data_IF_446747045368
#
_entry.id   IF_446747045368
#
_cell.length_a   1.000
_cell.length_b   1.000
_cell.length_c   1.000
_cell.angle_alpha   90.00
_cell.angle_beta   90.00
_cell.angle_gamma   90.00
#
_symmetry.space_group_name_H-M   'P 1'
#
loop_
_entity.id
_entity.type
_entity.pdbx_description
1 polymer ?
#
# COMPACT_ATOMS: atom_id res chain seq x y z
N UNK A 1 16.69 -11.70 -2.42
CA UNK A 1 15.72 -12.45 -2.88
C UNK A 1 16.53 -13.51 -1.81
N UNK A 2 17.27 -13.95 -1.36
CA UNK A 2 17.97 -15.07 -0.22
C UNK A 2 16.54 -16.09 0.37
N UNK A 3 15.91 -14.73 1.33
CA UNK A 3 14.97 -14.81 2.06
C UNK A 3 13.47 -14.84 1.85
N UNK A 4 13.03 -14.35 0.51
CA UNK A 4 12.00 -13.82 0.19
C UNK A 4 12.27 -14.15 -1.32
N UNK A 5 12.66 -15.31 -2.28
CA UNK A 5 12.25 -15.91 -3.36
C UNK A 5 11.53 -15.45 -4.33
N UNK A 6 10.18 -15.57 -3.69
CA UNK A 6 8.93 -15.69 -4.54
C UNK A 6 7.93 -13.98 -4.27
N UNK A 7 8.92 -12.95 -3.66
CA UNK A 7 8.48 -11.69 -3.42
C UNK A 7 8.44 -11.20 -4.89
N UNK A 8 7.34 -10.45 -5.06
CA UNK A 8 7.37 -9.90 -6.08
C UNK A 8 7.15 -8.32 -6.11
N UNK A 9 6.36 -7.61 -5.34
CA UNK A 9 6.36 -6.40 -4.30
C UNK A 9 7.21 -6.32 -3.03
N UNK A 10 7.81 -4.71 -2.74
CA UNK A 10 8.10 -4.62 -1.52
C UNK A 10 7.28 -3.15 -1.81
N UNK A 11 7.55 -2.87 -0.15
CA UNK A 11 7.02 -1.39 0.34
C UNK A 11 8.07 -0.68 1.56
N UNK A 12 7.89 0.64 1.79
CA UNK A 12 8.53 0.93 2.86
C UNK A 12 8.06 0.77 4.23
N UNK A 13 8.61 0.34 5.29
CA UNK A 13 8.09 0.44 6.34
C UNK A 13 8.99 1.64 7.14
N UNK A 14 7.72 3.12 8.16
CA UNK A 14 8.05 4.23 8.47
C UNK A 14 8.81 4.89 6.72
N UNK A 15 9.53 5.32 6.90
CA UNK A 15 11.01 5.70 6.34
C UNK A 15 10.57 6.90 5.82
N UNK A 16 9.92 8.11 6.20
CA UNK A 16 9.62 9.52 5.92
C UNK A 16 10.83 9.83 5.20
N UNK A 17 11.87 10.34 5.84
CA UNK A 17 13.23 10.87 5.98
C UNK A 17 13.85 10.12 4.17
N UNK A 18 13.98 8.96 4.34
CA UNK A 18 14.59 8.24 3.00
C UNK A 18 13.63 8.48 2.12
N UNK A 19 12.59 8.38 2.19
CA UNK A 19 11.36 8.62 1.41
C UNK A 19 11.43 10.07 0.56
N UNK A 20 11.41 11.04 1.51
CA UNK A 20 11.72 12.23 0.83
C UNK A 20 12.73 12.75 -0.04
N UNK A 21 14.01 11.78 -0.04
CA UNK A 21 15.38 12.16 -0.43
C UNK A 21 15.23 11.66 -1.53
N UNK A 22 15.12 12.21 -3.06
CA UNK A 22 15.86 11.66 -3.91
C UNK A 22 16.90 10.83 -4.76
N UNK A 23 17.84 11.31 -4.05
CA UNK A 23 19.08 10.70 -4.15
C UNK A 23 19.13 9.46 -4.06
N UNK A 24 18.86 9.17 -2.26
CA UNK A 24 18.79 8.04 -1.43
C UNK A 24 17.80 7.27 -2.12
N UNK A 25 16.64 7.25 -2.74
CA UNK A 25 15.12 6.75 -3.27
C UNK A 25 15.59 6.64 -4.68
N UNK A 26 16.23 7.12 -5.67
CA UNK A 26 16.93 6.87 -7.16
C UNK A 26 17.68 5.09 -7.42
N UNK A 27 18.72 5.69 -6.25
CA UNK A 27 19.80 4.14 -5.91
C UNK A 27 18.96 3.14 -5.28
N UNK A 28 18.02 3.35 -4.29
CA UNK A 28 17.42 2.09 -3.86
C UNK A 28 16.38 1.58 -4.90
N UNK A 29 15.77 2.24 -5.27
CA UNK A 29 14.89 1.77 -6.52
C UNK A 29 15.56 1.57 -7.83
N UNK A 30 16.58 1.58 -8.44
CA UNK A 30 17.17 0.92 -9.02
C UNK A 30 17.63 -0.63 -9.07
N UNK A 31 18.46 -0.75 -7.66
CA UNK A 31 18.61 -2.22 -6.83
C UNK A 31 17.23 -2.79 -6.80
N UNK A 32 16.06 -2.05 -6.39
CA UNK A 32 15.28 -2.81 -6.33
C UNK A 32 14.93 -3.56 -7.52
N UNK A 33 14.69 -2.76 -8.50
CA UNK A 33 14.59 -3.06 -9.91
C UNK A 33 15.08 -4.30 -10.69
N UNK A 34 16.36 -3.97 -10.41
CA UNK A 34 17.65 -4.78 -11.11
C UNK A 34 17.43 -6.06 -10.62
N UNK A 35 17.17 -6.33 -9.14
CA UNK A 35 16.24 -7.73 -8.54
C UNK A 35 14.92 -8.16 -8.61
N UNK A 36 14.28 -7.63 -9.78
CA UNK A 36 12.46 -7.62 -10.39
C UNK A 36 11.87 -7.45 -9.54
N UNK A 37 11.82 -6.35 -8.06
CA UNK A 37 10.77 -5.67 -7.48
C UNK A 37 10.25 -4.87 -7.70
N UNK A 38 8.99 -4.53 -7.53
CA UNK A 38 8.20 -3.73 -7.54
C UNK A 38 7.68 -2.92 -6.14
N UNK A 39 8.16 -1.63 -6.51
CA UNK A 39 8.08 -0.86 -5.37
C UNK A 39 6.32 -0.34 -4.95
N UNK A 40 5.99 -0.56 -4.03
CA UNK A 40 4.78 0.42 -3.58
C UNK A 40 4.79 1.16 -2.15
N UNK A 41 4.66 2.45 -2.78
CA UNK A 41 4.69 3.15 -1.69
C UNK A 41 3.89 3.14 -0.34
N UNK A 42 4.00 2.98 0.70
CA UNK A 42 3.21 2.84 2.22
C UNK A 42 2.71 4.25 2.42
N UNK A 43 3.07 5.13 1.65
CA UNK A 43 2.99 6.81 2.48
C UNK A 43 3.40 7.11 3.43
N UNK A 44 4.43 7.73 4.03
CA UNK A 44 4.80 7.97 5.41
C UNK A 44 4.54 9.67 5.72
N UNK A 45 4.77 10.15 4.38
CA UNK A 45 4.55 11.78 4.33
C UNK A 45 3.77 12.17 2.93
N UNK A 46 3.05 13.03 2.69
CA UNK A 46 2.40 13.77 1.93
C UNK A 46 3.08 13.69 0.44
N UNK A 47 4.57 14.33 0.61
CA UNK A 47 5.37 14.47 -0.53
C UNK A 47 6.72 13.26 -0.30
N UNK A 48 7.08 12.74 -1.82
CA UNK A 48 7.49 11.23 -1.34
C UNK A 48 8.69 11.60 -3.31
N UNK A 49 9.15 10.76 -2.58
CA UNK A 49 10.55 10.82 -4.28
C UNK A 49 10.24 9.84 -5.13
N UNK A 50 9.58 8.61 -4.50
CA UNK A 50 9.50 7.14 -5.11
C UNK A 50 8.66 7.99 -6.66
N UNK A 51 7.23 8.40 -6.43
CA UNK A 51 7.16 8.80 -7.73
C UNK A 51 7.94 9.31 -9.17
N UNK A 52 8.46 9.89 -8.59
CA UNK A 52 9.52 10.37 -9.54
C UNK A 52 10.61 8.92 -9.99
N UNK A 53 11.03 8.64 -8.77
CA UNK A 53 11.94 7.61 -9.04
C UNK A 53 10.97 6.64 -10.11
N UNK A 54 9.93 6.23 -9.37
CA UNK A 54 9.14 5.33 -10.72
C UNK A 54 8.83 5.88 -11.85
N UNK A 55 8.39 6.69 -11.92
CA UNK A 55 8.39 7.78 -13.64
C UNK A 55 9.83 7.46 -13.94
N UNK A 56 11.03 8.13 -13.79
CA UNK A 56 12.91 7.51 -14.11
C UNK A 56 12.89 6.32 -14.87
N UNK A 57 12.32 5.36 -13.88
CA UNK A 57 12.67 4.16 -14.54
C UNK A 57 11.73 3.12 -15.42
N UNK A 58 10.72 4.05 -15.48
CA UNK A 58 9.44 3.66 -16.46
C UNK A 58 8.59 2.55 -15.79
N UNK A 59 8.63 2.43 -14.54
CA UNK A 59 7.75 1.50 -13.50
C UNK A 59 6.25 1.81 -12.94
N UNK A 60 5.26 1.12 -12.66
CA UNK A 60 4.28 1.82 -12.36
C UNK A 60 3.86 2.43 -10.96
N UNK A 61 3.97 3.82 -11.02
CA UNK A 61 3.82 4.14 -9.47
C UNK A 61 2.57 4.00 -8.66
N UNK A 62 3.29 2.43 -7.77
CA UNK A 62 1.40 2.14 -6.79
C UNK A 62 2.17 2.75 -5.53
N UNK A 63 0.76 3.62 -4.90
CA UNK A 63 0.90 4.08 -3.59
C UNK A 63 -0.13 4.12 -2.66
N UNK A 64 -0.55 3.50 -1.85
CA UNK A 64 -1.83 3.42 -0.48
C UNK A 64 -2.26 4.40 -0.60
N UNK A 65 -3.71 4.56 -0.60
CA UNK A 65 -4.60 5.21 -0.19
C UNK A 65 -5.20 5.38 0.74
N UNK A 66 -5.61 4.43 1.73
CA UNK A 66 -5.88 4.71 2.64
C UNK A 66 -5.50 3.90 3.84
N UNK A 67 -4.62 3.58 5.18
CA UNK A 67 -4.29 3.36 6.05
C UNK A 67 -5.21 3.12 7.60
N UNK A 68 -5.01 1.89 7.46
CA UNK A 68 -6.05 1.44 8.25
C UNK A 68 -6.42 1.44 9.56
N UNK A 69 -5.42 1.81 10.05
CA UNK A 69 -5.03 1.22 11.14
C UNK A 69 -3.92 1.81 11.93
N UNK A 70 -3.32 3.17 11.51
CA UNK A 70 -3.26 4.28 12.57
C UNK A 70 -3.47 4.45 13.90
N UNK A 71 -4.98 4.40 14.07
CA UNK A 71 -5.94 4.24 15.20
C UNK A 71 -5.97 2.79 14.94
N UNK A 72 -5.58 2.16 16.45
CA UNK A 72 -5.65 0.48 16.64
C UNK A 72 -6.84 0.27 16.84
N UNK A 73 -8.34 1.13 17.72
CA UNK A 73 -9.21 1.05 17.79
C UNK A 73 -9.97 0.24 16.62
N UNK A 74 -11.29 -0.93 16.90
CA UNK A 74 -11.90 -1.31 16.06
C UNK A 74 -12.67 -0.18 15.20
N UNK A 75 -13.28 0.77 16.05
CA UNK A 75 -13.85 2.13 15.42
C UNK A 75 -13.72 2.44 14.57
N UNK A 76 -12.47 2.66 14.43
CA UNK A 76 -11.30 3.73 13.32
C UNK A 76 -11.17 2.55 12.07
N UNK A 77 -10.65 1.48 12.62
CA UNK A 77 -10.86 0.71 11.80
C UNK A 77 -11.44 0.64 10.93
N UNK A 78 -12.85 0.73 11.19
CA UNK A 78 -13.90 0.25 10.48
C UNK A 78 -14.67 1.28 9.72
N UNK A 79 -14.12 2.29 10.58
CA UNK A 79 -14.32 3.42 9.44
C UNK A 79 -13.00 3.95 8.09
N UNK A 80 -11.93 3.80 8.42
CA UNK A 80 -11.03 3.55 7.24
C UNK A 80 -11.27 2.75 6.29
N UNK A 81 -11.69 0.89 6.24
CA UNK A 81 -12.23 0.36 5.69
C UNK A 81 -13.82 0.76 4.82
N UNK A 82 -14.54 1.16 5.57
CA UNK A 82 -15.38 2.13 4.61
C UNK A 82 -15.10 3.18 3.90
N UNK A 83 -14.05 3.97 4.34
CA UNK A 83 -13.66 5.21 3.62
C UNK A 83 -12.66 4.15 2.05
N UNK A 84 -11.87 3.40 2.35
CA UNK A 84 -11.48 2.64 1.48
C UNK A 84 -12.28 1.89 0.50
N UNK A 85 -13.67 1.21 0.97
CA UNK A 85 -14.53 1.04 -0.37
C UNK A 85 -15.09 1.89 -0.70
N UNK A 86 -15.35 3.23 0.04
CA UNK A 86 -16.00 4.31 -1.09
C UNK A 86 -15.33 4.95 -1.88
N UNK A 87 -13.91 4.80 -2.11
CA UNK A 87 -12.94 5.30 -2.70
C UNK A 87 -13.12 4.44 -3.90
N UNK A 88 -13.22 3.15 -3.67
CA UNK A 88 -12.76 1.65 -4.57
C UNK A 88 -14.26 2.22 -5.41
N UNK A 89 -15.40 2.19 -4.79
CA UNK A 89 -16.63 2.51 -5.64
C UNK A 89 -16.97 3.74 -7.01
N UNK A 90 -15.78 4.65 -5.88
CA UNK A 90 -15.99 6.27 -6.78
C UNK A 90 -15.05 5.83 -7.85
N UNK A 91 -13.92 5.32 -7.92
CA UNK A 91 -12.78 5.29 -9.11
C UNK A 91 -12.26 4.04 -9.64
N UNK A 92 -12.90 3.18 -9.41
CA UNK A 92 -12.63 1.59 -9.66
C UNK A 92 -11.71 0.51 -8.67
N UNK A 93 -11.08 1.11 -8.31
CA UNK A 93 -10.07 0.88 -6.70
C UNK A 93 -9.74 1.08 -6.05
N UNK A 94 -8.98 1.26 -4.56
CA UNK A 94 -8.19 1.25 -3.81
C UNK A 94 -7.39 0.64 -2.78
N UNK A 95 -6.45 0.63 -2.42
CA UNK A 95 -5.37 0.16 -1.91
C UNK A 95 -5.23 0.43 -0.43
N UNK A 96 -5.36 -0.58 0.51
CA UNK A 96 -5.83 -0.15 1.98
C UNK A 96 -4.53 -0.87 2.01
N UNK A 97 -3.83 -0.15 3.40
CA UNK A 97 -2.79 -0.87 4.23
C UNK A 97 -3.06 -0.75 5.68
N UNK A 98 -2.67 -1.84 6.24
CA UNK A 98 -2.79 -1.88 7.65
C UNK A 98 -2.09 -2.89 7.86
N UNK A 99 -1.96 -3.40 9.54
CA UNK A 99 -0.84 -4.31 10.20
C UNK A 99 -1.73 -5.48 10.53
N UNK A 100 -1.41 -6.85 11.01
CA UNK A 100 -1.61 -7.75 11.33
C UNK A 100 -1.79 -7.44 12.63
N UNK A 101 -2.84 -6.51 13.17
CA UNK A 101 -3.39 -6.47 14.63
C UNK A 101 -4.95 -6.85 14.85
N UNK A 102 -4.87 -7.18 15.96
CA UNK A 102 -6.16 -8.27 16.46
C UNK A 102 -7.31 -7.44 15.86
N UNK A 103 -7.64 -6.23 16.00
CA UNK A 103 -8.83 -5.11 15.62
C UNK A 103 -8.79 -5.13 14.46
N UNK A 104 -7.71 -4.85 13.44
CA UNK A 104 -7.89 -5.22 12.22
C UNK A 104 -8.40 -6.14 11.21
N UNK A 105 -7.69 -7.25 11.57
CA UNK A 105 -8.24 -8.54 11.70
C UNK A 105 -9.83 -8.80 11.57
N UNK A 106 -9.86 -8.50 12.93
CA UNK A 106 -11.46 -8.73 13.60
C UNK A 106 -12.10 -8.03 12.75
N UNK A 107 -12.28 -6.46 12.25
CA UNK A 107 -12.92 -5.70 11.49
C UNK A 107 -13.19 -6.58 10.32
N UNK A 108 -11.87 -6.77 9.22
CA UNK A 108 -11.90 -7.18 7.80
C UNK A 108 -12.88 -8.24 8.03
N UNK A 109 -12.39 -9.44 8.77
CA UNK A 109 -13.46 -10.71 9.20
C UNK A 109 -14.72 -10.21 9.23
N UNK A 110 -15.12 -9.27 10.00
CA UNK A 110 -16.46 -8.89 10.52
C UNK A 110 -16.94 -8.19 8.47
N UNK A 111 -16.19 -7.75 7.65
CA UNK A 111 -16.67 -6.53 7.03
C UNK A 111 -17.46 -7.09 5.74
N UNK A 112 -16.69 -9.06 5.58
CA UNK A 112 -17.18 -9.90 4.67
C UNK A 112 -18.30 -9.67 3.85
N UNK A 113 -19.40 -9.41 4.37
CA UNK A 113 -20.61 -9.44 4.13
C UNK A 113 -21.56 -8.17 4.44
N UNK A 114 -20.78 -7.31 4.99
CA UNK A 114 -21.42 -6.10 5.06
C UNK A 114 -20.67 -4.90 4.23
N UNK A 115 -19.30 -4.45 4.38
CA UNK A 115 -18.71 -3.60 4.04
C UNK A 115 -17.80 -3.59 2.99
N UNK A 116 -17.69 -4.66 2.44
CA UNK A 116 -16.99 -5.96 1.49
C UNK A 116 -18.31 -6.31 0.24
N UNK A 117 -19.28 -6.25 0.73
CA UNK A 117 -20.11 -6.81 -0.18
C UNK A 117 -20.02 -6.51 -1.53
N UNK A 118 -20.14 -5.41 -1.68
CA UNK A 118 -19.54 -4.94 -2.98
C UNK A 118 -18.76 -4.29 -3.54
N UNK A 119 -17.65 -5.07 -3.24
CA UNK A 119 -16.72 -4.99 -3.63
C UNK A 119 -15.31 -6.28 -3.81
N UNK A 120 -14.31 -6.13 -4.59
CA UNK A 120 -14.16 -7.73 -4.50
C UNK A 120 -12.61 -7.13 -3.78
N UNK A 121 -11.96 -7.87 -3.30
CA UNK A 121 -10.67 -8.29 -2.39
C UNK A 121 -9.88 -9.31 -3.17
N UNK A 122 -8.70 -7.63 -4.44
CA UNK A 122 -8.15 -8.55 -5.43
C UNK A 122 -6.47 -8.44 -5.30
N UNK A 123 -5.98 -9.12 -5.81
CA UNK A 123 -3.94 -9.23 -5.72
C UNK A 123 -3.53 -7.76 -6.32
N UNK A 124 -2.81 -7.14 -5.94
CA UNK A 124 -2.21 -5.60 -6.66
C UNK A 124 -1.98 -6.13 -8.51
N UNK A 125 -1.43 -7.18 -8.42
CA UNK A 125 -1.31 -7.42 -10.13
C UNK A 125 -2.79 -7.45 -11.19
N UNK A 126 -3.89 -7.50 -10.25
CA UNK A 126 -4.87 -7.63 -10.85
C UNK A 126 -5.76 -6.00 -11.34
N UNK A 127 -4.62 -4.91 -10.64
CA UNK A 127 -5.80 -3.48 -10.22
C UNK A 127 -4.22 -2.49 -11.43
N UNK A 128 -3.15 -3.63 -11.71
CA UNK A 128 -1.84 -3.00 -12.70
C UNK A 128 -1.34 -3.37 -13.91
#
# INVERSE_FOLDING_TARGET
>A
RKDFPRAKYTNNHTGSRFTSDYDAMDKAYRALIEQGFIFVDSKTIAQTAVARAAKKYNQPYISRDIFLDDDPSAAAVRRELVAAVNLAKKRGYAIAIGHPKKNTIAVIKASKNNILKDVEVVYLKDIL
#
